data_IF_040577865559
#
_entry.id   IF_040577865559
#
_cell.length_a   1.000
_cell.length_b   1.000
_cell.length_c   1.000
_cell.angle_alpha   90.00
_cell.angle_beta   90.00
_cell.angle_gamma   90.00
#
_symmetry.space_group_name_H-M   'P 1'
#
loop_
_entity.id
_entity.type
_entity.pdbx_description
1 polymer ?
#
# COMPACT_ATOMS: atom_id res chain seq x y z
N UNK A 1 -1.26 24.33 19.72
CA UNK A 1 -2.61 23.82 20.83
C UNK A 1 -2.31 22.17 20.13
N UNK A 2 -1.56 21.63 20.63
CA UNK A 2 -1.33 19.96 20.31
C UNK A 2 -2.23 19.47 21.23
N UNK A 3 -3.51 18.61 20.06
CA UNK A 3 -4.70 17.98 20.92
C UNK A 3 -4.20 16.77 20.90
N UNK A 4 -3.62 16.05 22.33
CA UNK A 4 -3.34 14.97 22.57
C UNK A 4 -5.53 14.44 23.23
N UNK A 5 -6.32 14.07 22.65
CA UNK A 5 -7.72 13.60 22.73
C UNK A 5 -7.86 12.07 23.85
N UNK A 6 -7.37 12.07 24.86
CA UNK A 6 -7.38 10.38 25.74
C UNK A 6 -8.77 10.43 26.24
N UNK A 7 -9.42 9.89 25.54
CA UNK A 7 -10.94 9.68 26.14
C UNK A 7 -10.74 7.98 27.08
N UNK A 8 -10.95 7.99 28.32
CA UNK A 8 -11.19 6.82 29.06
C UNK A 8 -11.87 5.32 28.86
N UNK A 9 -12.01 5.06 27.31
CA UNK A 9 -12.23 4.13 26.70
C UNK A 9 -12.40 3.57 25.95
N UNK A 10 -10.85 3.21 25.35
CA UNK A 10 -10.23 2.99 23.85
C UNK A 10 -8.75 2.02 24.09
N UNK A 11 -9.58 1.17 23.61
CA UNK A 11 -8.66 -0.09 23.11
C UNK A 11 -7.86 0.42 21.36
N UNK A 12 -6.83 1.40 21.89
CA UNK A 12 -6.27 2.20 20.89
C UNK A 12 -5.16 0.88 20.65
N UNK A 13 -4.83 0.40 19.31
CA UNK A 13 -3.84 -0.64 19.07
C UNK A 13 -2.50 0.49 18.78
N UNK A 14 -2.83 1.27 18.19
CA UNK A 14 -1.54 2.68 17.66
C UNK A 14 -2.20 3.81 18.42
N UNK A 15 -0.92 5.17 18.28
CA UNK A 15 -1.28 6.27 18.72
C UNK A 15 0.10 7.07 17.93
N UNK A 16 -0.72 7.84 17.02
CA UNK A 16 -0.22 8.97 16.11
C UNK A 16 -0.10 10.25 16.55
N UNK A 17 1.21 10.77 16.82
CA UNK A 17 1.98 11.79 17.38
C UNK A 17 1.65 12.75 16.39
N UNK A 18 1.73 14.36 15.87
CA UNK A 18 1.83 15.29 15.11
C UNK A 18 2.62 16.23 15.40
N UNK A 19 3.85 15.84 16.37
CA UNK A 19 4.56 16.88 17.35
C UNK A 19 6.01 17.46 16.16
N UNK A 20 6.27 17.45 15.09
CA UNK A 20 7.10 17.90 14.20
C UNK A 20 7.71 19.14 13.91
N UNK A 21 7.46 20.39 14.78
CA UNK A 21 8.16 21.39 14.65
C UNK A 21 9.17 21.79 15.67
N UNK A 22 8.53 21.30 17.06
CA UNK A 22 9.84 21.38 17.84
C UNK A 22 10.32 20.58 18.79
N UNK A 23 11.18 20.44 19.40
CA UNK A 23 12.14 19.26 20.16
C UNK A 23 11.08 18.23 20.55
N UNK A 24 11.38 17.35 20.86
CA UNK A 24 10.69 15.98 22.04
C UNK A 24 10.47 16.76 23.12
N UNK A 25 11.77 17.42 23.45
CA UNK A 25 11.86 18.40 24.48
C UNK A 25 10.89 19.23 24.96
N UNK A 26 10.55 19.94 24.20
CA UNK A 26 9.49 21.11 24.20
C UNK A 26 8.43 20.68 24.27
N UNK A 27 7.93 19.08 24.53
CA UNK A 27 6.30 18.61 24.52
C UNK A 27 6.57 17.20 25.93
N UNK A 28 7.69 17.35 26.32
CA UNK A 28 8.18 16.40 27.48
C UNK A 28 7.61 14.70 26.36
N UNK A 29 7.72 14.60 25.35
CA UNK A 29 7.27 13.39 24.71
C UNK A 29 7.82 12.14 25.11
N UNK A 30 9.27 12.31 25.87
CA UNK A 30 9.70 11.22 26.31
C UNK A 30 9.29 10.90 27.50
N UNK A 31 8.90 11.45 28.32
CA UNK A 31 8.47 11.16 29.99
C UNK A 31 6.57 10.68 29.37
N UNK A 32 5.91 11.11 28.28
CA UNK A 32 4.55 10.88 28.10
C UNK A 32 5.16 9.08 26.74
N UNK A 33 6.01 8.75 26.14
CA UNK A 33 6.03 7.63 25.59
C UNK A 33 6.73 6.60 26.87
N UNK A 34 7.17 6.78 28.04
CA UNK A 34 7.93 6.73 29.08
C UNK A 34 6.25 5.77 29.87
N UNK A 35 5.69 6.89 30.29
CA UNK A 35 4.51 6.41 31.10
C UNK A 35 3.43 5.24 29.92
N UNK A 36 3.30 5.42 28.85
CA UNK A 36 2.20 4.86 27.96
C UNK A 36 3.04 3.21 27.42
N UNK A 37 4.46 3.27 27.46
CA UNK A 37 5.06 1.69 27.39
C UNK A 37 5.38 0.82 28.81
N UNK A 38 5.65 2.02 29.84
CA UNK A 38 5.52 1.48 31.47
C UNK A 38 4.32 0.84 32.03
N UNK A 39 3.23 2.04 32.08
CA UNK A 39 2.38 2.06 32.79
C UNK A 39 1.13 2.08 32.35
N UNK A 40 0.75 2.46 30.86
CA UNK A 40 -0.97 2.27 30.03
C UNK A 40 -1.17 0.51 30.41
N UNK A 41 -2.75 0.91 30.10
CA UNK A 41 -3.29 0.03 30.08
C UNK A 41 -2.93 -0.75 28.32
N UNK A 42 -2.53 -0.08 27.46
CA UNK A 42 -2.46 -0.94 26.59
C UNK A 42 -0.73 -1.26 26.11
N UNK A 43 0.46 -0.86 26.73
CA UNK A 43 1.60 -1.02 27.02
C UNK A 43 2.22 -2.31 25.63
N UNK A 44 1.51 -3.08 26.16
CA UNK A 44 2.07 -4.31 25.89
C UNK A 44 1.53 -4.41 24.06
N UNK A 45 0.66 -3.73 23.09
CA UNK A 45 0.13 -3.76 22.22
C UNK A 45 0.04 -1.95 21.31
N UNK A 46 0.23 -1.03 21.99
CA UNK A 46 0.58 0.27 21.56
C UNK A 46 1.65 0.39 20.73
N UNK A 47 1.64 0.93 19.54
CA UNK A 47 2.88 1.35 18.67
C UNK A 47 2.87 2.89 18.67
N UNK A 48 4.03 3.68 18.39
CA UNK A 48 3.93 4.95 18.30
C UNK A 48 5.16 5.24 16.72
N UNK A 49 4.26 6.23 16.20
CA UNK A 49 5.36 6.61 14.82
C UNK A 49 6.51 7.39 15.62
N UNK A 50 7.20 7.70 14.48
CA UNK A 50 8.41 9.05 14.90
C UNK A 50 8.34 10.24 14.74
N UNK A 51 7.08 11.26 14.86
CA UNK A 51 6.95 12.08 15.21
C UNK A 51 6.33 13.12 16.26
N UNK A 52 7.11 12.53 17.65
CA UNK A 52 6.65 13.15 18.10
C UNK A 52 8.40 14.13 19.35
N UNK A 53 9.05 14.35 17.83
CA UNK A 53 10.05 15.60 18.00
C UNK A 53 10.70 15.80 16.46
N UNK A 54 11.37 17.03 16.00
CA UNK A 54 11.50 17.38 14.69
C UNK A 54 13.12 16.85 14.67
N UNK A 55 13.55 15.87 15.58
CA UNK A 55 14.88 15.37 15.32
C UNK A 55 15.06 13.98 15.31
N UNK A 56 13.65 13.40 15.20
CA UNK A 56 13.17 12.04 15.19
C UNK A 56 13.02 11.42 14.37
N UNK A 57 12.39 12.31 13.05
CA UNK A 57 11.70 11.57 11.77
C UNK A 57 12.45 10.61 11.05
N UNK A 58 11.92 9.40 10.90
CA UNK A 58 12.91 8.60 10.21
C UNK A 58 14.01 7.57 11.41
N UNK A 59 14.03 8.11 12.43
CA UNK A 59 15.28 7.90 13.13
C UNK A 59 14.54 6.95 14.51
N UNK A 60 13.48 7.55 15.17
CA UNK A 60 13.03 6.82 16.45
C UNK A 60 11.47 6.84 16.43
N UNK A 61 10.73 5.59 16.58
CA UNK A 61 9.45 5.36 16.18
C UNK A 61 8.91 3.86 16.28
N UNK A 62 8.12 3.55 16.55
CA UNK A 62 8.34 1.89 16.41
C UNK A 62 7.63 1.85 15.24
N UNK A 63 7.00 2.70 14.25
CA UNK A 63 7.15 2.73 12.85
C UNK A 63 7.41 4.24 12.65
N UNK A 64 8.29 4.47 10.92
CA UNK A 64 8.45 5.52 10.63
C UNK A 64 7.08 6.00 9.46
N UNK A 65 6.79 7.61 9.94
CA UNK A 65 5.99 7.84 8.78
C UNK A 65 6.83 9.40 7.91
N UNK A 66 7.85 9.02 8.63
CA UNK A 66 9.04 10.42 8.13
C UNK A 66 8.29 12.19 7.65
N UNK A 67 7.87 11.85 6.32
CA UNK A 67 7.16 13.06 6.18
C UNK A 67 5.73 12.87 5.27
N UNK A 68 4.62 13.83 5.23
CA UNK A 68 3.84 13.78 4.99
C UNK A 68 3.79 12.60 3.58
N UNK A 69 3.22 11.88 3.04
CA UNK A 69 2.84 11.52 1.88
C UNK A 69 4.38 10.75 1.50
N UNK A 70 4.89 9.82 2.59
CA UNK A 70 5.92 9.67 2.58
C UNK A 70 5.69 8.11 1.67
N UNK A 71 6.87 8.07 0.77
CA UNK A 71 6.59 7.15 -0.34
C UNK A 71 8.02 6.75 -0.77
N UNK A 72 8.82 5.94 -0.36
CA UNK A 72 10.31 5.82 -0.38
C UNK A 72 10.31 5.22 -1.76
N UNK A 73 9.61 4.41 -2.27
CA UNK A 73 9.80 3.56 -3.62
C UNK A 73 10.56 2.66 -3.65
N UNK A 74 11.48 2.19 -2.05
CA UNK A 74 12.71 1.36 -2.15
C UNK A 74 11.93 0.35 -0.47
N UNK A 75 12.28 -0.73 -0.13
CA UNK A 75 12.48 -1.89 0.69
C UNK A 75 13.50 -1.01 1.89
N UNK A 76 11.94 -0.79 2.69
CA UNK A 76 12.59 0.18 4.01
C UNK A 76 12.74 -1.64 5.11
N UNK A 77 13.85 -1.48 5.69
CA UNK A 77 13.92 -2.76 6.87
C UNK A 77 13.41 -2.30 8.40
N UNK A 78 13.46 -1.02 8.34
CA UNK A 78 12.18 -0.50 9.69
C UNK A 78 10.70 -0.44 8.75
N UNK A 79 9.92 -0.86 10.35
CA UNK A 79 8.04 -0.46 9.85
C UNK A 79 8.29 0.47 9.67
N UNK A 80 7.22 0.69 8.38
CA UNK A 80 6.74 2.22 8.23
C UNK A 80 5.20 2.35 7.60
N UNK A 81 4.65 3.77 7.74
CA UNK A 81 3.60 3.75 6.66
C UNK A 81 3.32 5.40 5.84
N UNK A 82 3.20 4.85 5.22
CA UNK A 82 2.57 5.89 3.89
C UNK A 82 0.99 6.58 4.62
N UNK A 83 0.98 7.66 4.77
CA UNK A 83 -0.35 8.16 5.03
C UNK A 83 -0.46 9.42 4.01
N UNK A 84 -0.96 9.27 3.16
CA UNK A 84 -1.77 10.09 2.62
C UNK A 84 -2.95 10.79 2.19
N UNK A 85 -3.46 11.43 1.11
CA UNK A 85 -5.22 11.51 0.93
C UNK A 85 -5.40 11.94 -0.61
N UNK A 86 -6.75 11.47 -0.61
CA UNK A 86 -7.01 11.16 -1.89
C UNK A 86 -7.44 12.86 -2.76
N UNK A 87 -7.48 14.13 -1.84
CA UNK A 87 -7.30 15.60 -2.18
C UNK A 87 -5.61 15.53 -2.60
N UNK A 88 -4.93 16.12 -3.39
CA UNK A 88 -3.95 15.96 -4.04
C UNK A 88 -2.89 17.03 -3.13
N UNK A 89 -4.02 18.18 -2.63
CA UNK A 89 -3.14 19.28 -1.78
C UNK A 89 -3.72 19.31 -0.66
N UNK A 90 -4.49 18.78 -0.11
CA UNK A 90 -4.98 18.97 1.14
C UNK A 90 -5.07 17.41 2.24
N UNK A 91 -5.16 17.61 3.81
CA UNK A 91 -5.80 16.77 4.30
C UNK A 91 -7.33 17.01 5.29
N UNK A 92 -7.19 18.22 4.67
CA UNK A 92 -8.55 19.39 5.50
C UNK A 92 -9.97 19.09 3.86
N UNK A 93 -10.84 18.98 4.26
CA UNK A 93 -12.20 19.69 3.53
C UNK A 93 -11.85 20.88 2.50
N UNK A 94 -11.86 20.70 1.02
CA UNK A 94 -11.88 21.80 0.05
C UNK A 94 -13.15 22.20 -0.79
N UNK A 95 -13.72 23.28 -0.03
CA UNK A 95 -15.80 23.06 -0.74
C UNK A 95 -14.74 23.96 -2.95
N UNK A 96 -14.00 24.46 -2.72
CA UNK A 96 -13.35 25.13 -3.73
C UNK A 96 -12.91 23.58 -5.00
N UNK A 97 -12.61 22.69 -4.23
CA UNK A 97 -11.42 21.97 -5.08
C UNK A 97 -12.20 20.80 -6.30
N UNK A 98 -11.23 20.99 -7.22
CA UNK A 98 -12.29 20.38 -8.41
C UNK A 98 -11.93 19.08 -8.63
N UNK A 99 -12.56 17.87 -9.44
CA UNK A 99 -12.38 17.04 -9.77
C UNK A 99 -10.71 16.30 -10.01
N UNK A 100 -10.05 17.28 -10.94
CA UNK A 100 -8.43 16.85 -11.29
C UNK A 100 -7.49 17.13 -10.02
N UNK A 101 -8.29 17.51 -8.91
CA UNK A 101 -7.15 18.04 -7.67
C UNK A 101 -7.76 16.59 -6.30
N UNK A 102 -8.34 15.52 -7.04
CA UNK A 102 -8.29 14.55 -6.28
C UNK A 102 -7.54 13.16 -7.02
N UNK A 103 -6.99 12.38 -6.18
CA UNK A 103 -6.51 11.17 -6.69
C UNK A 103 -7.92 10.32 -7.44
N UNK A 104 -7.28 10.04 -9.07
CA UNK A 104 -7.88 9.08 -9.56
C UNK A 104 -7.64 7.60 -8.78
N UNK A 105 -8.76 6.42 -8.80
CA UNK A 105 -8.50 5.22 -8.10
C UNK A 105 -7.52 4.79 -8.83
N UNK A 106 -6.62 4.79 -9.73
CA UNK A 106 -5.80 4.23 -10.23
C UNK A 106 -4.22 4.73 -9.90
N UNK A 107 -4.21 6.33 -9.42
CA UNK A 107 -3.48 6.64 -8.44
C UNK A 107 -3.04 6.16 -7.28
N UNK A 108 -4.69 5.82 -6.24
CA UNK A 108 -4.82 5.61 -5.42
C UNK A 108 -4.25 4.25 -4.95
N UNK A 109 -4.81 3.29 -6.08
CA UNK A 109 -4.26 1.92 -6.08
C UNK A 109 -2.49 1.83 -5.99
N UNK A 110 -2.44 2.50 -7.14
CA UNK A 110 -0.43 3.19 -7.07
C UNK A 110 0.01 3.13 -5.70
N UNK A 111 -0.50 4.09 -5.19
CA UNK A 111 0.27 4.66 -3.90
C UNK A 111 0.03 3.02 -2.79
N UNK A 112 -1.16 2.86 -2.79
CA UNK A 112 -1.32 1.62 -1.75
C UNK A 112 -0.37 -0.15 -2.41
N UNK A 113 -0.32 0.07 -3.52
CA UNK A 113 0.48 -1.01 -4.23
C UNK A 113 2.19 -1.03 -4.23
N UNK A 114 2.64 0.59 -4.92
CA UNK A 114 3.88 0.76 -4.15
C UNK A 114 4.43 0.34 -2.35
N UNK A 115 3.28 1.12 -1.62
CA UNK A 115 3.59 1.39 -0.52
C UNK A 115 3.97 -0.26 0.70
N UNK A 116 2.72 -1.21 0.26
CA UNK A 116 2.86 -2.93 0.60
C UNK A 116 3.96 -3.45 0.03
N UNK A 117 4.05 -3.26 -1.19
CA UNK A 117 5.58 -3.76 -1.96
C UNK A 117 6.78 -3.55 -1.45
N UNK A 118 6.78 -2.75 -0.76
CA UNK A 118 8.34 -2.09 -0.23
C UNK A 118 8.33 -1.67 1.32
N UNK A 119 7.02 -3.01 2.10
CA UNK A 119 6.94 -2.86 3.31
C UNK A 119 6.25 -1.90 4.69
N UNK A 120 6.03 -1.09 3.94
CA UNK A 120 4.76 0.03 4.56
C UNK A 120 3.67 -0.08 4.40
N UNK A 121 2.98 0.46 5.45
CA UNK A 121 1.37 0.00 5.67
C UNK A 121 0.82 1.40 5.01
N UNK A 122 -0.72 1.51 4.37
CA UNK A 122 -1.09 2.59 4.03
C UNK A 122 -2.23 3.00 4.80
N UNK A 123 -2.31 4.53 4.96
CA UNK A 123 -2.75 5.29 5.77
C UNK A 123 -3.96 6.17 4.86
N UNK A 124 -5.10 5.98 4.72
CA UNK A 124 -5.55 7.02 3.40
C UNK A 124 -6.50 7.89 4.40
N UNK A 125 -6.26 9.33 4.81
CA UNK A 125 -7.23 10.07 5.35
C UNK A 125 -8.31 10.26 4.26
N UNK A 126 -9.38 10.95 4.54
CA UNK A 126 -10.60 11.49 4.42
C UNK A 126 -10.96 12.38 4.88
N UNK A 127 -11.40 14.11 4.22
CA UNK A 127 -11.77 14.96 5.18
C UNK A 127 -13.30 15.24 4.75
N UNK A 128 -14.01 14.99 5.94
CA UNK A 128 -15.83 15.47 5.71
C UNK A 128 -15.69 17.34 5.81
N UNK A 129 -17.13 17.26 5.10
CA UNK A 129 -17.30 18.56 5.27
C UNK A 129 -17.89 19.15 6.68
N UNK A 130 -18.18 20.53 6.88
CA UNK A 130 -18.49 21.47 7.93
C UNK A 130 -19.49 20.46 8.47
N UNK A 131 -20.09 19.65 8.02
CA UNK A 131 -21.64 18.74 8.81
C UNK A 131 -21.58 17.31 8.87
N UNK A 132 -20.26 16.82 8.92
CA UNK A 132 -19.34 15.88 9.01
C UNK A 132 -20.10 14.33 7.92
N UNK A 133 -20.20 15.30 6.73
CA UNK A 133 -20.53 14.27 5.64
C UNK A 133 -19.22 14.34 4.62
N UNK A 134 -18.69 12.52 4.65
CA UNK A 134 -17.97 12.28 3.61
C UNK A 134 -18.32 13.01 2.63
N UNK A 135 -17.81 13.62 1.60
CA UNK A 135 -17.89 14.15 -0.23
C UNK A 135 -18.14 12.82 -0.59
N UNK A 136 -19.28 13.08 -1.88
CA UNK A 136 -19.11 11.94 -2.88
C UNK A 136 -17.67 11.80 -3.78
N UNK A 137 -17.15 12.12 -4.04
CA UNK A 137 -15.64 12.01 -5.04
C UNK A 137 -14.78 11.10 -3.96
N UNK A 138 -14.91 10.82 -2.46
CA UNK A 138 -14.16 10.46 -1.56
C UNK A 138 -14.80 8.73 -1.13
N UNK A 139 -16.31 9.01 -1.23
CA UNK A 139 -17.05 7.67 -0.96
C UNK A 139 -16.76 6.97 -1.90
N UNK A 140 -16.23 7.24 -3.80
CA UNK A 140 -16.36 6.66 -4.66
C UNK A 140 -15.06 6.02 -4.83
N UNK A 141 -14.14 6.79 -4.66
CA UNK A 141 -12.78 6.06 -5.03
C UNK A 141 -12.50 4.99 -3.42
N UNK A 142 -13.04 5.21 -2.18
CA UNK A 142 -13.75 4.15 -1.21
C UNK A 142 -14.17 3.11 -1.47
N UNK A 143 -15.41 3.03 -2.08
CA UNK A 143 -15.84 1.81 -2.57
C UNK A 143 -15.07 1.34 -4.11
N UNK A 144 -14.92 2.11 -5.05
CA UNK A 144 -13.66 1.66 -6.37
C UNK A 144 -12.78 0.72 -5.45
N UNK A 145 -12.10 1.37 -4.37
CA UNK A 145 -11.19 0.33 -3.46
C UNK A 145 -11.74 -0.57 -3.23
N UNK A 146 -12.51 -0.69 -2.20
CA UNK A 146 -12.91 -1.59 -1.66
C UNK A 146 -13.67 -2.98 -2.91
N UNK A 147 -14.16 -2.74 -4.04
CA UNK A 147 -14.69 -3.57 -5.10
C UNK A 147 -13.10 -4.20 -5.53
N UNK A 148 -11.86 -3.36 -5.79
CA UNK A 148 -10.72 -3.87 -6.35
C UNK A 148 -9.90 -4.45 -4.98
N UNK A 149 -10.25 -4.47 -3.71
CA UNK A 149 -9.97 -5.22 -2.78
C UNK A 149 -10.69 -6.55 -2.28
N UNK A 150 -11.88 -6.85 -2.74
CA UNK A 150 -12.34 -7.24 -2.45
C UNK A 150 -11.89 -8.98 -3.38
N UNK A 151 -11.50 -8.32 -4.85
CA UNK A 151 -10.91 -9.32 -5.79
C UNK A 151 -9.65 -9.89 -5.38
N UNK A 152 -8.56 -8.99 -5.14
CA UNK A 152 -6.85 -8.66 -5.22
C UNK A 152 -6.42 -8.65 -3.63
N UNK A 153 -7.37 -8.56 -2.98
CA UNK A 153 -7.00 -8.23 -1.27
C UNK A 153 -6.11 -9.51 -0.69
N UNK A 154 -6.10 -10.47 -1.67
CA UNK A 154 -5.23 -11.99 -1.26
C UNK A 154 -3.62 -11.44 -1.76
N UNK A 155 -3.24 -10.70 -2.32
CA UNK A 155 -2.02 -9.98 -2.68
C UNK A 155 -1.97 -8.79 -1.58
N UNK A 156 -2.05 -8.64 -0.97
CA UNK A 156 -2.37 -6.79 -0.36
C UNK A 156 -2.07 -7.65 1.31
N UNK A 157 -3.27 -8.30 2.05
CA UNK A 157 -3.67 -7.98 3.43
C UNK A 157 -2.63 -9.64 3.95
N UNK A 158 -1.82 -9.24 4.95
CA UNK A 158 -0.79 -10.31 5.16
C UNK A 158 0.03 -10.94 4.28
N UNK A 159 0.28 -10.01 2.87
CA UNK A 159 1.31 -9.95 1.73
C UNK A 159 2.90 -9.89 2.83
N UNK A 160 3.97 -10.00 2.51
CA UNK A 160 5.08 -8.96 2.81
C UNK A 160 5.70 -8.66 1.10
N UNK A 161 6.88 -8.25 1.84
CA UNK A 161 7.80 -7.86 0.48
C UNK A 161 8.31 -9.34 -0.29
N UNK A 162 8.09 -9.11 -1.80
CA UNK A 162 8.69 -10.32 -1.96
C UNK A 162 10.70 -9.56 -2.37
N UNK A 163 11.37 -10.55 -3.00
CA UNK A 163 12.99 -10.15 -2.63
C UNK A 163 13.07 -9.15 -3.79
N UNK A 164 12.34 -9.20 -4.81
CA UNK A 164 11.91 -7.68 -5.78
C UNK A 164 10.80 -7.01 -5.56
N UNK A 165 10.95 -5.40 -5.41
CA UNK A 165 9.69 -4.77 -5.59
C UNK A 165 9.04 -4.37 -6.41
N UNK A 166 10.01 -4.10 -7.03
CA UNK A 166 9.38 -3.49 -8.81
C UNK A 166 10.41 -4.34 -9.81
N UNK A 167 9.49 -4.63 -10.79
CA UNK A 167 9.75 -5.20 -11.37
C UNK A 167 11.34 -4.98 -12.44
N UNK A 168 11.75 -5.60 -13.29
CA UNK A 168 13.33 -5.60 -13.77
C UNK A 168 13.15 -4.81 -15.16
N UNK A 169 11.94 -5.21 -16.12
CA UNK A 169 11.76 -4.71 -16.90
C UNK A 169 10.54 -3.54 -17.28
N UNK A 170 9.17 -4.23 -16.31
CA UNK A 170 7.92 -3.32 -16.93
C UNK A 170 7.98 -2.58 -15.29
N UNK A 171 8.22 -1.40 -15.53
CA UNK A 171 8.28 -0.51 -14.03
C UNK A 171 6.70 -0.09 -13.37
N UNK A 172 5.84 -0.85 -14.16
CA UNK A 172 4.78 -0.61 -13.97
C UNK A 172 3.89 -1.68 -12.81
N UNK A 173 5.00 -3.05 -13.23
CA UNK A 173 4.74 -3.95 -12.29
C UNK A 173 5.73 -4.08 -10.92
N UNK A 174 4.63 -4.16 -9.70
CA UNK A 174 5.13 -4.19 -8.49
C UNK A 174 4.84 -5.68 -7.79
N UNK A 175 5.37 -5.71 -6.50
CA UNK A 175 5.42 -7.47 -6.38
C UNK A 175 5.68 -7.67 -4.56
N UNK A 176 4.60 -8.04 -4.32
CA UNK A 176 4.34 -9.01 -3.31
C UNK A 176 4.50 -10.26 -2.64
N UNK A 177 4.75 -10.81 -1.99
CA UNK A 177 4.42 -12.55 -1.62
C UNK A 177 3.87 -12.51 -0.30
N UNK A 178 3.33 -14.00 -0.50
CA UNK A 178 2.09 -14.70 0.79
C UNK A 178 3.04 -14.73 1.58
N UNK A 179 2.72 -14.69 3.21
CA UNK A 179 3.61 -15.03 3.99
C UNK A 179 4.41 -16.23 4.64
N UNK A 180 3.94 -17.27 3.73
CA UNK A 180 4.61 -18.16 3.58
C UNK A 180 5.42 -18.92 2.38
N UNK A 181 5.57 -17.81 1.89
CA UNK A 181 6.26 -17.83 0.66
C UNK A 181 5.96 -18.90 -0.77
N UNK A 182 4.29 -19.61 -0.19
CA UNK A 182 3.97 -19.76 -1.65
C UNK A 182 3.63 -19.36 -2.88
N UNK A 183 3.08 -18.23 -2.79
CA UNK A 183 2.73 -17.42 -4.14
C UNK A 183 3.54 -16.10 -3.87
N UNK A 184 3.75 -15.44 -5.58
CA UNK A 184 4.26 -14.42 -5.21
C UNK A 184 2.92 -13.45 -6.52
N UNK A 185 2.60 -12.20 -6.40
CA UNK A 185 1.75 -11.31 -6.62
C UNK A 185 2.67 -10.11 -7.62
N UNK A 186 2.07 -10.35 -8.74
CA UNK A 186 2.50 -9.23 -9.32
C UNK A 186 1.64 -8.40 -10.04
N UNK A 187 1.77 -6.75 -9.48
CA UNK A 187 0.91 -6.21 -9.30
C UNK A 187 0.42 -5.40 -10.83
N UNK A 188 0.03 -5.49 -12.03
CA UNK A 188 0.17 -4.59 -13.54
C UNK A 188 -0.83 -3.34 -13.35
N UNK A 189 0.03 -2.11 -12.72
CA UNK A 189 -1.17 -1.15 -12.83
C UNK A 189 -1.19 -0.30 -13.90
N UNK A 190 -0.63 -0.90 -14.90
CA UNK A 190 -1.39 -0.55 -16.76
C UNK A 190 -1.72 -1.64 -17.77
N UNK A 191 -2.80 -1.74 -18.02
CA UNK A 191 -2.52 -2.86 -19.14
C UNK A 191 -1.90 -2.33 -20.15
N UNK A 192 -1.31 -3.28 -20.72
CA UNK A 192 -0.78 -2.86 -21.81
C UNK A 192 -1.65 -2.62 -23.12
N UNK A 193 -1.21 -1.65 -24.05
CA UNK A 193 -2.34 -1.51 -25.26
C UNK A 193 -1.33 -2.02 -26.47
N UNK A 194 -2.29 -2.94 -27.50
CA UNK A 194 -1.53 -3.37 -28.69
C UNK A 194 -1.04 -4.73 -28.55
N UNK A 195 -0.84 -4.80 -27.38
CA UNK A 195 -0.02 -6.59 -27.01
C UNK A 195 -0.83 -7.70 -26.70
N UNK A 196 -0.36 -8.86 -26.62
CA UNK A 196 -1.25 -10.02 -26.23
C UNK A 196 -0.06 -10.54 -24.98
N UNK A 197 0.19 -9.71 -24.63
CA UNK A 197 1.82 -10.44 -24.21
C UNK A 197 2.39 -9.62 -22.82
N UNK A 198 2.47 -9.99 -21.69
CA UNK A 198 2.97 -9.31 -20.80
C UNK A 198 4.40 -9.86 -19.86
N UNK A 199 5.42 -9.39 -20.25
CA UNK A 199 6.85 -9.03 -19.60
C UNK A 199 7.17 -9.30 -18.23
N UNK A 200 7.33 -10.26 -17.49
CA UNK A 200 7.89 -9.85 -15.92
C UNK A 200 9.11 -10.35 -16.08
N UNK A 201 10.06 -9.44 -15.26
CA UNK A 201 11.83 -9.59 -15.56
C UNK A 201 12.08 -10.55 -14.61
N UNK A 202 12.00 -10.16 -13.44
CA UNK A 202 11.96 -10.81 -11.77
C UNK A 202 11.90 -12.07 -11.91
N UNK A 203 10.65 -12.72 -11.85
CA UNK A 203 10.54 -14.39 -11.65
C UNK A 203 11.32 -14.73 -12.47
N UNK A 204 11.79 -15.66 -11.59
CA UNK A 204 12.51 -17.32 -12.58
C UNK A 204 11.31 -18.54 -12.39
N UNK A 205 10.94 -19.06 -13.26
CA UNK A 205 9.97 -19.71 -13.40
C UNK A 205 10.64 -21.14 -13.55
N UNK A 206 9.87 -22.41 -13.55
CA UNK A 206 10.41 -23.79 -13.09
C UNK A 206 9.39 -24.69 -14.19
N UNK A 207 9.44 -26.03 -14.42
CA UNK A 207 8.35 -26.32 -15.25
C UNK A 207 7.38 -26.60 -14.36
N UNK A 208 7.22 -26.44 -13.41
CA UNK A 208 5.90 -26.68 -12.50
C UNK A 208 5.08 -25.25 -12.24
N UNK A 209 6.22 -24.28 -12.91
CA UNK A 209 4.94 -22.84 -12.31
C UNK A 209 3.85 -22.29 -12.62
N UNK A 210 2.49 -22.28 -12.41
CA UNK A 210 1.38 -21.55 -12.94
C UNK A 210 1.37 -20.50 -12.56
N UNK A 211 0.41 -19.70 -13.68
CA UNK A 211 0.28 -18.48 -13.53
C UNK A 211 -1.37 -18.40 -13.00
N UNK A 212 -1.81 -17.34 -12.58
CA UNK A 212 -3.44 -17.18 -12.80
C UNK A 212 -4.02 -15.68 -12.83
N UNK A 213 -4.65 -15.37 -13.32
CA UNK A 213 -5.14 -13.70 -13.31
C UNK A 213 -5.99 -13.64 -11.81
N UNK A 214 -6.44 -12.89 -10.55
CA UNK A 214 -7.20 -12.37 -9.80
C UNK A 214 -8.15 -12.36 -10.89
N UNK A 215 -9.27 -12.53 -9.99
CA UNK A 215 -10.68 -12.20 -10.35
C UNK A 215 -11.00 -13.21 -12.14
N UNK A 216 -10.63 -13.51 -12.36
CA UNK A 216 -10.85 -14.55 -13.76
C UNK A 216 -11.82 -15.86 -13.42
N UNK A 217 -11.80 -16.64 -14.21
CA UNK A 217 -12.76 -18.26 -14.41
C UNK A 217 -11.53 -18.96 -13.41
N UNK A 218 -10.36 -18.62 -13.26
CA UNK A 218 -9.35 -19.66 -12.25
C UNK A 218 -8.50 -20.18 -13.32
N UNK A 219 -8.67 -20.19 -14.40
CA UNK A 219 -7.49 -21.17 -15.59
C UNK A 219 -6.33 -20.51 -15.43
N UNK A 220 -5.17 -21.40 -15.35
CA UNK A 220 -3.89 -21.51 -15.75
C UNK A 220 -3.62 -20.42 -17.12
N UNK A 221 -3.07 -19.43 -16.85
CA UNK A 221 -2.61 -18.83 -18.30
C UNK A 221 -1.56 -19.40 -19.02
N UNK A 222 -1.73 -19.64 -19.98
CA UNK A 222 -0.40 -19.94 -20.99
C UNK A 222 0.85 -18.81 -20.60
N UNK A 223 1.97 -19.56 -20.62
CA UNK A 223 3.36 -18.62 -20.02
C UNK A 223 4.60 -19.50 -21.05
N UNK A 224 5.70 -18.02 -21.48
CA UNK A 224 7.28 -19.06 -22.04
C UNK A 224 7.78 -18.54 -21.11
N UNK A 225 9.39 -18.81 -21.04
CA UNK A 225 10.41 -18.12 -20.63
C UNK A 225 10.78 -16.96 -21.69
N UNK A 226 11.11 -15.57 -21.11
CA UNK A 226 11.57 -14.69 -22.37
C UNK A 226 12.69 -15.37 -22.71
N UNK A 227 13.12 -15.00 -24.21
CA UNK A 227 14.29 -14.96 -24.63
C UNK A 227 15.61 -14.42 -24.14
N UNK A 228 16.16 -15.73 -23.52
CA UNK A 228 17.85 -15.52 -23.39
C UNK A 228 18.30 -14.78 -21.91
N UNK A 229 17.63 -14.61 -21.18
CA UNK A 229 18.51 -14.75 -19.53
C UNK A 229 17.69 -14.87 -18.71
N UNK A 230 16.02 -14.21 -18.48
CA UNK A 230 15.34 -14.61 -17.60
C UNK A 230 13.99 -13.66 -17.52
N UNK A 231 12.95 -14.04 -16.37
CA UNK A 231 11.58 -13.66 -16.49
C UNK A 231 10.74 -14.90 -17.18
N UNK A 232 9.41 -13.98 -17.43
CA UNK A 232 7.90 -15.01 -17.78
C UNK A 232 7.59 -14.08 -18.88
N UNK A 233 7.32 -14.34 -19.93
CA UNK A 233 6.40 -13.86 -20.57
C UNK A 233 4.77 -14.35 -20.62
N UNK A 234 3.89 -13.90 -20.42
CA UNK A 234 2.05 -14.41 -20.00
C UNK A 234 1.86 -13.63 -21.11
N UNK A 235 0.94 -15.13 -21.68
CA UNK A 235 0.32 -14.54 -22.95
C UNK A 235 -1.36 -14.05 -22.27
N UNK A 236 -1.89 -12.90 -22.67
CA UNK A 236 -3.44 -12.72 -22.32
C UNK A 236 -4.09 -12.72 -23.62
N UNK A 237 -3.84 -13.50 -24.47
CA UNK A 237 -4.66 -12.79 -25.77
C UNK A 237 -6.02 -13.52 -25.62
N UNK A 238 -6.02 -14.54 -24.59
CA UNK A 238 -7.49 -14.80 -24.19
C UNK A 238 -7.95 -14.62 -22.64
N UNK A 239 -7.43 -13.36 -22.63
CA UNK A 239 -8.49 -12.75 -21.29
C UNK A 239 -9.25 -11.33 -21.77
N UNK A 240 -10.32 -11.40 -21.93
CA UNK A 240 -11.41 -10.39 -22.19
C UNK A 240 -11.45 -9.17 -20.84
N UNK A 241 -10.70 -8.30 -21.18
CA UNK A 241 -10.81 -7.54 -20.22
C UNK A 241 -12.03 -6.89 -19.71
N UNK A 242 -13.17 -6.72 -20.56
CA UNK A 242 -15.03 -6.65 -20.10
C UNK A 242 -15.16 -7.64 -19.37
N UNK A 243 -15.17 -8.54 -19.21
CA UNK A 243 -15.46 -9.74 -18.20
C UNK A 243 -15.09 -9.83 -17.08
N UNK A 244 -13.59 -9.21 -16.87
CA UNK A 244 -13.10 -9.18 -15.83
C UNK A 244 -13.81 -8.62 -14.64
N UNK A 245 -13.56 -9.12 -13.57
CA UNK A 245 -13.98 -8.58 -11.69
C UNK A 245 -13.19 -7.39 -11.06
N UNK A 246 -11.89 -7.58 -11.45
CA UNK A 246 -11.05 -6.37 -11.63
C UNK A 246 -10.91 -5.25 -12.15
N UNK A 247 -10.26 -4.14 -12.11
CA UNK A 247 -10.61 -3.02 -13.05
C UNK A 247 -9.49 -2.16 -12.75
N UNK A 248 -8.50 -1.05 -13.24
CA UNK A 248 -7.57 -0.50 -12.88
C UNK A 248 -6.12 -0.79 -12.64
N UNK A 249 -6.00 -2.20 -11.57
CA UNK A 249 -4.83 -2.76 -11.54
C UNK A 249 -5.36 -3.94 -11.47
N UNK A 250 -4.59 -4.73 -12.29
CA UNK A 250 -4.74 -6.53 -12.36
C UNK A 250 -3.70 -7.12 -11.13
N UNK A 251 -3.97 -8.17 -10.90
CA UNK A 251 -2.73 -9.22 -10.21
C UNK A 251 -3.16 -10.80 -10.84
N UNK A 252 -1.45 -11.00 -11.25
CA UNK A 252 -1.52 -12.33 -11.65
C UNK A 252 -0.91 -12.90 -10.39
N UNK A 253 -1.27 -14.10 -9.84
CA UNK A 253 -0.89 -15.04 -8.68
C UNK A 253 0.52 -16.02 -9.70
N UNK A 254 1.59 -15.90 -9.08
CA UNK A 254 2.21 -17.04 -9.17
C UNK A 254 2.48 -17.47 -8.55
N UNK A 255 2.54 -19.39 -8.71
CA UNK A 255 3.54 -20.29 -7.63
C UNK A 255 4.78 -21.09 -8.64
N UNK A 256 5.42 -21.75 -7.66
CA UNK A 256 6.17 -22.47 -8.09
C UNK A 256 7.15 -21.22 -8.55
N UNK A 257 7.18 -20.01 -8.47
CA UNK A 257 8.21 -19.17 -8.80
C UNK A 257 9.79 -18.53 -7.88
N UNK A 258 10.97 -18.65 -7.88
CA UNK A 258 12.28 -18.24 -7.70
C UNK A 258 12.28 -16.73 -8.00
N UNK A 259 13.49 -16.61 -7.73
CA UNK A 259 13.87 -15.12 -7.42
C UNK A 259 15.55 -14.92 -7.08
#
# INVERSE_FOLDING_TARGET
MGLVHIDSYLLFESIYIEFIEPRDTYWDSTGFLAWLYNDSPVKDTVVVNDRWGSELLCKHGDFYTCLDRYNPGILIEHKWENCFTIDKSSWAYRPIANIEDYMTIEEVLKQIVTTISTGGNALINVGPNMHGKIPPIFQERLRQMGSWLKVNGEGIYGSIPWKYQNDTINSDVWYTSSNDGRFVYAFLLLWPKNTTEIILGAPLSSSSTAVRLLGSSGDSLSWHIASGTRGIVIDVSKIKLHLLQSEWTWVFKLENITA
#
